data_IF_111379853765
#
_entry.id   IF_111379853765
#
_cell.length_a   1.000
_cell.length_b   1.000
_cell.length_c   1.000
_cell.angle_alpha   90.00
_cell.angle_beta   90.00
_cell.angle_gamma   90.00
#
_symmetry.space_group_name_H-M   'P 1'
#
loop_
_entity.id
_entity.type
_entity.pdbx_description
1 polymer ?
#
# COMPACT_ATOMS: atom_id res chain seq x y z
N UNK A 1 -6.34 56.13 32.61
CA UNK A 1 -7.38 54.68 32.67
C UNK A 1 -6.67 53.66 32.37
N UNK A 2 -6.99 52.54 33.20
CA UNK A 2 -6.47 51.04 32.69
C UNK A 2 -6.05 50.98 32.35
N UNK A 3 -4.31 50.36 33.10
CA UNK A 3 -3.50 49.66 32.37
C UNK A 3 -4.19 48.55 33.61
N UNK A 4 -4.43 47.33 32.94
CA UNK A 4 -4.71 45.96 33.14
C UNK A 4 -3.85 45.02 33.07
N UNK A 5 -2.60 45.31 34.07
CA UNK A 5 -1.92 44.24 34.17
C UNK A 5 -2.47 42.70 34.29
N UNK A 6 -2.60 41.95 33.32
CA UNK A 6 -2.90 40.39 33.18
C UNK A 6 -1.74 39.82 33.29
N UNK A 7 -1.32 39.44 34.74
CA UNK A 7 -1.08 38.04 35.22
C UNK A 7 -1.20 36.65 34.49
N UNK A 8 -0.29 36.27 33.80
CA UNK A 8 -0.52 35.01 33.63
C UNK A 8 -0.11 33.75 34.85
N UNK A 9 -0.88 33.83 35.75
CA UNK A 9 -1.28 32.47 36.66
C UNK A 9 -1.55 31.57 35.87
N UNK A 10 -0.72 30.55 35.21
CA UNK A 10 -0.86 29.40 34.40
C UNK A 10 -1.53 28.59 35.47
N UNK A 11 -2.90 27.69 34.96
CA UNK A 11 -3.80 27.07 36.22
C UNK A 11 -2.70 25.77 36.56
N UNK A 12 -3.33 25.55 37.03
CA UNK A 12 -2.62 24.72 38.46
C UNK A 12 -2.32 23.21 37.15
N UNK A 13 -3.72 22.67 36.63
CA UNK A 13 -3.87 22.00 35.84
C UNK A 13 -3.12 21.44 34.39
N UNK A 14 -2.35 22.69 33.91
CA UNK A 14 -1.32 22.37 32.86
C UNK A 14 -0.39 21.89 32.99
N UNK A 15 0.20 21.44 33.81
CA UNK A 15 1.30 20.78 34.07
C UNK A 15 1.11 19.30 34.27
N UNK A 16 -0.16 19.00 34.90
CA UNK A 16 -0.41 16.94 34.91
C UNK A 16 0.01 16.75 33.30
N UNK A 17 -0.79 17.35 32.18
CA UNK A 17 -0.72 16.46 30.74
C UNK A 17 0.76 16.44 30.34
N UNK A 18 1.50 17.51 30.88
CA UNK A 18 2.70 17.18 30.19
C UNK A 18 3.86 16.22 30.44
N UNK A 19 3.60 15.58 32.58
CA UNK A 19 3.95 14.88 32.93
C UNK A 19 3.43 13.54 32.32
N UNK A 20 2.42 13.08 31.32
CA UNK A 20 2.20 11.61 31.37
C UNK A 20 2.53 11.20 30.65
N UNK A 21 3.64 9.97 30.30
CA UNK A 21 4.00 9.53 28.79
C UNK A 21 3.13 9.60 27.58
N UNK A 22 4.05 9.67 26.65
CA UNK A 22 3.83 9.78 25.28
C UNK A 22 2.72 9.12 24.86
N UNK A 23 2.82 8.00 25.03
CA UNK A 23 1.66 6.81 24.83
C UNK A 23 0.49 6.91 25.48
N UNK A 24 0.45 7.59 26.92
CA UNK A 24 -0.87 7.58 27.45
C UNK A 24 -1.40 8.80 26.72
N UNK A 25 -0.66 9.56 26.49
CA UNK A 25 -0.94 11.20 25.52
C UNK A 25 -1.59 10.79 24.13
N UNK A 26 -0.99 9.88 23.45
CA UNK A 26 -1.53 9.28 22.18
C UNK A 26 -3.10 8.55 22.12
N UNK A 27 -3.51 7.94 23.65
CA UNK A 27 -4.37 7.45 23.55
C UNK A 27 -5.72 7.97 24.73
N UNK A 28 -5.09 8.96 24.89
CA UNK A 28 -5.90 10.25 25.48
C UNK A 28 -6.43 10.74 24.27
N UNK A 29 -5.85 11.18 23.72
CA UNK A 29 -6.06 12.26 22.04
C UNK A 29 -6.69 11.36 20.68
N UNK A 30 -6.46 10.21 21.00
CA UNK A 30 -6.92 9.53 19.63
C UNK A 30 -8.57 9.38 19.96
N UNK A 31 -8.87 9.49 21.02
CA UNK A 31 -10.23 9.24 21.78
C UNK A 31 -11.25 10.57 21.40
N UNK A 32 -10.42 11.44 21.35
CA UNK A 32 -11.48 13.42 21.06
C UNK A 32 -11.57 13.18 19.38
N UNK A 33 -12.56 14.30 19.52
CA UNK A 33 -13.18 14.79 18.40
C UNK A 33 -11.51 15.56 17.54
N UNK A 34 -12.27 15.35 16.27
CA UNK A 34 -11.09 16.75 14.94
C UNK A 34 -11.29 17.76 15.75
N UNK A 35 -12.49 18.48 15.59
CA UNK A 35 -12.48 19.81 16.43
C UNK A 35 -11.51 19.89 17.87
N UNK A 36 -11.89 19.14 18.53
CA UNK A 36 -11.25 18.93 20.10
C UNK A 36 -9.59 19.43 19.74
N UNK A 37 -9.09 18.07 18.72
CA UNK A 37 -7.67 17.75 18.32
C UNK A 37 -7.42 19.06 17.88
N UNK A 38 -8.17 19.94 16.52
CA UNK A 38 -7.93 21.62 16.16
C UNK A 38 -7.20 22.27 17.43
N UNK A 39 -8.56 22.12 18.28
CA UNK A 39 -8.16 23.15 19.53
C UNK A 39 -6.85 23.42 20.58
N UNK A 40 -6.57 21.48 20.41
CA UNK A 40 -5.53 21.62 21.20
C UNK A 40 -4.42 21.18 20.64
N UNK A 41 -4.05 22.05 19.09
CA UNK A 41 -3.18 22.20 18.69
C UNK A 41 -2.54 23.63 18.75
N UNK A 42 -3.56 24.13 19.47
CA UNK A 42 -2.88 25.90 19.44
C UNK A 42 -2.08 25.96 21.53
N UNK A 43 -2.39 24.85 22.18
CA UNK A 43 -2.15 24.81 23.77
C UNK A 43 -0.83 24.49 24.16
N UNK A 44 -0.26 23.77 23.95
CA UNK A 44 1.34 23.02 24.06
C UNK A 44 1.91 22.64 22.74
N UNK A 45 3.17 22.58 22.68
CA UNK A 45 3.83 22.87 21.73
C UNK A 45 4.00 20.71 21.64
N UNK A 46 4.32 20.09 22.77
CA UNK A 46 4.20 18.63 22.44
C UNK A 46 2.54 17.90 22.25
N UNK A 47 2.07 18.58 23.29
CA UNK A 47 0.40 17.91 22.38
C UNK A 47 -0.16 18.71 21.50
N UNK A 48 0.32 19.39 20.75
CA UNK A 48 -0.15 19.85 19.59
C UNK A 48 1.14 19.36 18.93
N UNK A 49 1.75 18.61 18.42
CA UNK A 49 2.26 17.52 17.99
C UNK A 49 2.09 16.12 17.57
N UNK A 50 1.49 16.03 18.93
CA UNK A 50 0.84 14.75 19.15
C UNK A 50 -0.70 14.85 18.80
N UNK A 51 -1.17 16.29 18.68
CA UNK A 51 -2.64 15.98 18.07
C UNK A 51 -2.33 16.11 16.23
N UNK A 52 -1.84 16.81 15.97
CA UNK A 52 -1.33 16.72 14.15
C UNK A 52 -0.85 15.52 14.04
N UNK A 53 0.14 14.55 14.86
CA UNK A 53 0.43 12.95 14.27
C UNK A 53 -1.30 12.54 14.30
N UNK A 54 -2.36 12.58 15.15
CA UNK A 54 -3.40 11.78 15.45
C UNK A 54 -4.65 12.46 14.39
N UNK A 55 -4.55 13.64 13.58
CA UNK A 55 -5.22 14.27 12.89
C UNK A 55 -4.45 13.54 11.45
N UNK A 56 -3.63 14.03 11.18
CA UNK A 56 -3.65 14.27 10.15
C UNK A 56 -2.08 12.24 9.45
N UNK A 57 -2.18 11.64 10.66
CA UNK A 57 -1.27 10.43 10.20
C UNK A 57 -2.20 9.56 9.09
N UNK A 58 -3.20 9.35 8.90
CA UNK A 58 -4.40 8.54 8.69
C UNK A 58 -5.55 9.30 8.73
N UNK A 59 -5.67 10.06 7.25
CA UNK A 59 -6.82 11.04 7.47
C UNK A 59 -8.07 10.06 6.79
N UNK A 60 -9.11 10.23 7.47
CA UNK A 60 -10.35 9.28 6.77
C UNK A 60 -10.86 10.09 5.57
N UNK A 61 -10.98 9.57 4.52
CA UNK A 61 -11.21 10.34 3.12
C UNK A 61 -12.77 9.14 3.08
N UNK A 62 -13.69 9.77 2.90
CA UNK A 62 -14.93 9.05 2.35
C UNK A 62 -15.80 9.68 1.07
N UNK A 63 -15.73 10.87 1.04
CA UNK A 63 -15.87 11.59 0.21
C UNK A 63 -14.97 12.66 -0.65
N UNK A 64 -15.24 13.17 -2.03
CA UNK A 64 -13.95 13.56 -2.22
C UNK A 64 -14.00 15.00 -2.03
N UNK A 65 -14.65 15.54 -1.61
CA UNK A 65 -14.43 17.21 -0.95
C UNK A 65 -13.78 17.03 0.31
N UNK A 66 -13.56 15.33 0.86
CA UNK A 66 -12.59 15.29 2.01
C UNK A 66 -10.87 15.53 1.01
N UNK A 67 -11.05 14.87 0.35
CA UNK A 67 -9.94 14.47 -0.27
C UNK A 67 -8.95 15.73 -0.97
N UNK A 68 -10.44 16.78 -1.35
CA UNK A 68 -9.77 18.36 -1.62
C UNK A 68 -9.41 18.98 -0.57
N UNK A 69 -10.08 18.96 0.59
CA UNK A 69 -10.08 19.45 1.67
C UNK A 69 -8.43 19.54 1.98
N UNK A 70 -8.02 17.90 2.05
CA UNK A 70 -6.64 17.22 2.53
C UNK A 70 -5.71 17.94 1.74
N UNK A 71 -6.07 18.38 -0.18
CA UNK A 71 -4.92 18.76 -0.81
C UNK A 71 -4.93 20.40 -0.18
N UNK A 72 -5.40 21.10 0.37
CA UNK A 72 -5.29 22.41 0.51
C UNK A 72 -4.48 22.62 1.84
N UNK A 73 -4.29 21.33 2.88
CA UNK A 73 -3.49 21.77 3.71
C UNK A 73 -2.28 21.81 3.41
N UNK A 74 -1.16 22.22 4.36
CA UNK A 74 0.32 22.43 4.16
C UNK A 74 1.32 22.00 4.03
N UNK A 75 2.24 21.88 3.06
CA UNK A 75 2.75 20.52 3.37
C UNK A 75 3.61 19.92 3.72
N UNK A 76 3.91 20.56 5.07
CA UNK A 76 4.33 20.37 6.37
C UNK A 76 2.98 19.26 7.17
N UNK A 77 2.00 19.44 7.18
CA UNK A 77 1.10 18.17 7.90
C UNK A 77 0.92 17.29 6.49
N UNK A 78 1.27 17.85 5.30
CA UNK A 78 0.88 16.53 4.55
C UNK A 78 2.58 15.46 4.41
N UNK A 79 2.85 15.71 4.62
CA UNK A 79 4.48 15.13 5.10
C UNK A 79 4.19 13.94 6.45
N UNK A 80 3.13 14.15 7.25
CA UNK A 80 2.52 13.43 8.41
C UNK A 80 1.92 12.39 7.85
N UNK A 81 1.25 12.25 7.11
CA UNK A 81 0.61 11.43 6.26
C UNK A 81 1.15 10.12 5.84
N UNK A 82 1.18 9.15 6.99
CA UNK A 82 1.92 7.75 6.78
C UNK A 82 0.62 6.66 5.86
N UNK A 83 -0.78 6.65 6.17
CA UNK A 83 -1.45 5.79 5.42
C UNK A 83 -2.72 6.71 4.82
N UNK A 84 -2.76 6.20 4.02
CA UNK A 84 -3.62 6.95 2.61
C UNK A 84 -4.43 5.95 1.65
N UNK A 85 -5.64 5.85 2.17
CA UNK A 85 -6.67 4.85 2.25
C UNK A 85 -7.83 5.84 1.02
N UNK A 86 -7.98 5.39 -0.10
CA UNK A 86 -8.75 6.17 -0.90
C UNK A 86 -9.82 5.28 -1.41
N UNK A 87 -9.90 4.23 -1.38
CA UNK A 87 -11.13 3.12 -1.52
C UNK A 87 -12.42 3.52 -1.41
N UNK A 88 -12.71 4.46 -0.92
CA UNK A 88 -14.29 5.15 -1.12
C UNK A 88 -14.14 5.84 -2.30
N UNK A 89 -13.44 6.76 -2.47
CA UNK A 89 -13.27 7.86 -3.26
C UNK A 89 -12.96 7.41 -4.93
N UNK A 90 -12.27 6.06 -4.80
CA UNK A 90 -11.70 5.59 -6.24
C UNK A 90 -11.92 5.91 -7.31
N UNK A 91 -13.18 5.75 -7.90
CA UNK A 91 -13.42 6.02 -9.01
C UNK A 91 -14.22 7.65 -9.40
N UNK A 92 -13.79 8.09 -8.50
CA UNK A 92 -13.77 9.46 -8.59
C UNK A 92 -12.79 9.97 -8.64
N UNK A 93 -11.84 9.67 -8.31
CA UNK A 93 -9.99 10.07 -8.37
C UNK A 93 -10.04 9.96 -10.10
N UNK A 94 -9.27 11.55 -9.62
CA UNK A 94 -8.44 12.12 -11.30
C UNK A 94 -7.10 12.47 -11.59
N UNK A 95 -5.99 12.33 -11.83
CA UNK A 95 -5.33 12.60 -11.97
C UNK A 95 -4.88 13.93 -10.82
N UNK A 96 -5.26 14.74 -11.58
CA UNK A 96 -4.95 16.49 -10.41
C UNK A 96 -5.18 16.43 -9.47
N UNK A 97 -6.07 15.14 -8.67
CA UNK A 97 -6.25 15.03 -6.69
C UNK A 97 -5.30 14.50 -6.63
N UNK A 98 -4.26 13.37 -7.20
CA UNK A 98 -3.49 12.84 -7.37
C UNK A 98 -1.59 13.46 -7.36
N UNK A 99 -1.91 14.67 -8.19
CA UNK A 99 -0.62 15.42 -8.12
C UNK A 99 -1.05 16.71 -6.98
N UNK A 100 -1.64 16.74 -6.15
CA UNK A 100 -1.94 17.62 -5.00
C UNK A 100 -0.95 16.93 -4.09
N UNK A 101 -1.24 15.77 -3.77
CA UNK A 101 -0.87 14.83 -3.14
C UNK A 101 0.71 14.19 -3.38
N UNK A 102 1.62 15.12 -4.09
CA UNK A 102 2.62 14.83 -4.21
C UNK A 102 3.66 14.89 -2.84
N UNK A 103 3.04 15.73 -2.07
CA UNK A 103 3.85 15.85 -0.78
C UNK A 103 3.98 14.76 0.12
N UNK A 104 3.04 14.02 -0.15
CA UNK A 104 3.16 12.50 1.15
C UNK A 104 4.24 11.84 0.62
N UNK A 105 5.44 11.98 1.12
CA UNK A 105 6.77 11.35 1.13
C UNK A 105 7.17 9.94 1.81
N UNK A 106 6.17 9.89 2.98
CA UNK A 106 6.34 9.29 3.65
C UNK A 106 5.12 7.86 4.34
N UNK A 107 4.61 7.71 3.39
CA UNK A 107 3.22 6.78 3.25
C UNK A 107 4.14 5.19 3.19
N UNK A 108 3.12 4.59 4.07
CA UNK A 108 3.70 3.29 4.29
C UNK A 108 2.43 2.61 3.82
N UNK A 109 1.16 2.79 4.28
CA UNK A 109 0.06 2.22 3.22
C UNK A 109 -0.62 3.04 2.07
N UNK A 110 -1.06 2.76 1.26
CA UNK A 110 -1.59 3.75 0.33
C UNK A 110 -2.44 2.43 -0.63
N UNK A 111 -3.78 2.69 -0.16
CA UNK A 111 -4.62 2.29 -1.03
C UNK A 111 -5.03 2.96 -1.92
N UNK A 112 -5.32 2.73 -3.18
CA UNK A 112 -6.31 3.22 -4.84
C UNK A 112 -7.00 2.46 -5.35
N UNK A 113 -7.35 1.25 -4.55
CA UNK A 113 -8.73 0.58 -4.94
C UNK A 113 -9.60 1.34 -6.06
N UNK A 114 -10.02 0.99 -7.23
CA UNK A 114 -11.12 1.61 -8.15
C UNK A 114 -10.07 2.81 -8.97
N UNK A 115 -9.43 3.45 -8.77
CA UNK A 115 -8.35 4.72 -8.94
C UNK A 115 -8.32 4.89 -10.46
N UNK A 116 -9.46 5.83 -11.21
CA UNK A 116 -9.02 5.99 -12.76
C UNK A 116 -7.98 6.36 -13.04
N UNK A 117 -7.12 7.14 -12.37
CA UNK A 117 -6.10 8.49 -12.88
C UNK A 117 -5.17 7.21 -13.82
N UNK A 118 -4.19 8.35 -14.20
CA UNK A 118 -3.17 7.59 -15.07
C UNK A 118 -1.82 7.05 -14.35
N UNK A 119 -1.36 6.14 -15.19
CA UNK A 119 0.02 5.86 -14.45
C UNK A 119 0.31 6.95 -13.62
N UNK A 120 1.17 7.84 -14.29
CA UNK A 120 2.37 8.96 -14.49
C UNK A 120 1.68 9.43 -12.89
N UNK A 121 0.29 10.46 -12.77
CA UNK A 121 -0.35 10.41 -11.55
C UNK A 121 0.01 9.21 -10.34
N UNK A 122 -0.33 8.43 -10.75
CA UNK A 122 0.01 6.99 -9.21
C UNK A 122 1.76 7.15 -9.06
N UNK A 123 2.42 7.21 -9.87
CA UNK A 123 3.85 6.75 -10.29
C UNK A 123 4.47 8.22 -8.94
N UNK A 124 3.70 9.47 -9.29
CA UNK A 124 4.07 10.78 -8.66
C UNK A 124 3.69 10.81 -7.00
N UNK A 125 2.85 9.87 -6.87
CA UNK A 125 2.71 9.40 -5.16
C UNK A 125 3.67 8.39 -4.95
N UNK A 126 3.44 7.19 -5.63
CA UNK A 126 4.60 6.29 -5.75
C UNK A 126 6.27 6.40 -4.71
N UNK A 127 6.90 7.37 -6.10
CA UNK A 127 8.17 7.86 -6.49
C UNK A 127 8.54 8.18 -4.88
N UNK A 128 7.84 9.68 -4.10
CA UNK A 128 8.73 10.08 -3.07
C UNK A 128 8.28 9.10 -1.80
N UNK A 129 7.41 7.79 -1.86
CA UNK A 129 7.21 6.84 -0.71
C UNK A 129 8.44 5.83 -0.81
N UNK A 130 8.41 5.45 -1.79
CA UNK A 130 8.90 3.92 -2.80
C UNK A 130 10.23 3.21 -1.56
N UNK A 131 11.06 3.93 -0.26
CA UNK A 131 11.81 3.23 0.72
C UNK A 131 10.54 3.02 2.06
N UNK A 132 9.72 3.29 2.10
CA UNK A 132 8.96 3.63 3.24
C UNK A 132 7.86 2.66 3.05
N UNK A 133 7.18 2.66 1.64
CA UNK A 133 5.97 1.45 1.36
C UNK A 133 6.11 0.15 1.76
N UNK A 134 5.57 -0.49 2.62
CA UNK A 134 5.13 -1.54 3.59
C UNK A 134 3.41 -2.46 2.69
N UNK A 135 2.52 -1.10 2.64
CA UNK A 135 1.26 -1.51 1.53
C UNK A 135 0.49 -1.39 0.92
N UNK A 136 0.63 -1.84 -0.40
CA UNK A 136 0.34 -0.73 -1.90
C UNK A 136 -1.05 -2.05 -2.05
N UNK A 137 -2.06 -1.21 -2.64
CA UNK A 137 -3.28 -2.19 -2.87
C UNK A 137 -3.61 -0.91 -4.21
N UNK A 138 -3.76 -1.65 -5.12
CA UNK A 138 -3.82 -0.78 -6.65
C UNK A 138 -5.05 -1.63 -7.74
N UNK A 139 -6.10 -2.26 -6.86
CA UNK A 139 -6.71 -3.00 -6.85
C UNK A 139 -8.23 -2.39 -8.14
N UNK A 140 -8.28 -2.96 -9.06
CA UNK A 140 -9.07 -2.49 -10.40
C UNK A 140 -8.60 -1.12 -11.06
N UNK A 141 -7.28 -0.95 -10.86
CA UNK A 141 -6.75 -0.12 -11.51
C UNK A 141 -5.80 -0.60 -13.07
N UNK A 142 -5.93 0.76 -13.86
CA UNK A 142 -5.29 0.45 -15.23
C UNK A 142 -3.62 0.90 -15.40
N UNK A 143 -2.63 -0.23 -15.23
CA UNK A 143 -1.32 0.49 -15.29
C UNK A 143 -0.84 0.21 -15.96
N UNK A 144 0.84 1.11 -16.20
CA UNK A 144 1.55 0.79 -17.22
C UNK A 144 2.73 0.40 -16.57
N UNK A 145 3.69 -0.21 -17.31
CA UNK A 145 4.73 -1.35 -16.92
C UNK A 145 5.71 -0.28 -16.22
N UNK A 146 5.54 1.12 -16.41
CA UNK A 146 6.98 1.71 -15.66
C UNK A 146 5.94 1.95 -13.93
N UNK A 147 4.61 1.77 -13.65
CA UNK A 147 4.17 1.35 -12.38
C UNK A 147 4.60 0.19 -11.62
N UNK A 148 4.95 -0.93 -12.16
CA UNK A 148 4.90 -1.98 -12.11
C UNK A 148 6.55 -2.16 -12.12
N UNK A 149 7.26 -0.95 -12.57
CA UNK A 149 8.72 -1.00 -12.29
C UNK A 149 9.01 -0.29 -10.40
N UNK A 150 8.01 0.57 -10.49
CA UNK A 150 8.62 1.11 -9.50
C UNK A 150 7.95 0.40 -7.96
N UNK A 151 7.15 -0.29 -8.26
CA UNK A 151 6.69 -1.58 -7.18
C UNK A 151 7.38 -2.61 -7.20
N UNK A 152 8.14 -2.94 -8.28
CA UNK A 152 9.40 -3.89 -7.81
C UNK A 152 10.11 -3.15 -7.47
N UNK A 153 10.96 -1.91 -7.74
CA UNK A 153 11.91 -1.06 -6.49
C UNK A 153 11.21 -1.19 -5.20
N UNK A 154 10.42 -0.79 -4.72
CA UNK A 154 9.56 -0.79 -3.43
C UNK A 154 9.94 -1.99 -3.03
N UNK A 155 9.49 -3.29 -3.66
CA UNK A 155 9.91 -4.70 -2.83
C UNK A 155 10.88 -4.73 -2.69
N UNK A 156 12.19 -4.40 -3.01
CA UNK A 156 13.63 -4.33 -2.60
C UNK A 156 13.94 -3.30 -1.31
N UNK A 157 12.87 -3.12 -0.56
CA UNK A 157 12.64 -1.44 0.27
C UNK A 157 12.04 -2.28 1.95
N UNK A 158 10.76 -1.39 1.66
CA UNK A 158 10.40 -1.91 3.15
C UNK A 158 8.86 -2.78 2.57
N UNK A 159 8.40 -2.70 1.59
CA UNK A 159 7.12 -3.47 0.97
C UNK A 159 6.82 -4.64 1.19
N UNK A 160 5.91 -5.13 1.88
CA UNK A 160 5.14 -6.03 2.58
C UNK A 160 4.28 -6.82 1.62
N UNK A 161 3.48 -5.87 1.44
CA UNK A 161 2.02 -6.23 0.85
C UNK A 161 1.71 -5.69 -0.53
N UNK A 162 1.44 -6.02 -1.40
CA UNK A 162 0.69 -5.93 -2.85
C UNK A 162 -0.46 -6.59 -3.20
N UNK A 163 -1.21 -5.64 -3.67
CA UNK A 163 -2.32 -5.99 -4.08
C UNK A 163 -2.41 -5.06 -5.02
N UNK A 164 -2.98 -6.16 -6.27
CA UNK A 164 -2.96 -5.71 -7.60
C UNK A 164 -3.99 -6.63 -8.12
N UNK A 165 -4.86 -7.14 -7.50
CA UNK A 165 -6.38 -7.96 -8.40
C UNK A 165 -6.74 -6.82 -9.11
N UNK A 166 -7.20 -8.04 -10.24
CA UNK A 166 -8.26 -7.34 -11.82
C UNK A 166 -7.54 -6.09 -11.95
N UNK A 167 -5.79 -5.62 -11.80
CA UNK A 167 -4.88 -4.90 -12.22
C UNK A 167 -5.12 -5.22 -13.97
N UNK A 168 -5.53 -4.12 -14.51
CA UNK A 168 -4.87 -3.83 -16.07
C UNK A 168 -3.91 -3.58 -16.71
N UNK A 169 -3.16 -4.21 -17.69
CA UNK A 169 -2.11 -3.54 -18.37
C UNK A 169 -2.35 -2.98 -19.71
N UNK A 170 -2.12 -1.62 -19.38
CA UNK A 170 -2.32 -0.28 -20.48
C UNK A 170 -1.40 -0.77 -21.74
N UNK A 171 -1.37 -1.33 -23.40
CA UNK A 171 -0.78 -1.66 -24.09
C UNK A 171 0.62 -0.88 -24.32
N UNK A 172 1.60 -1.25 -23.79
CA UNK A 172 3.18 0.09 -24.34
C UNK A 172 3.08 -0.29 -25.78
N UNK A 173 3.49 0.90 -26.56
CA UNK A 173 4.01 0.89 -28.16
C UNK A 173 4.72 0.25 -28.65
N UNK A 174 5.47 -1.23 -27.75
CA UNK A 174 5.98 -2.02 -28.74
C UNK A 174 6.09 -3.80 -28.18
N UNK A 175 4.67 -3.90 -28.14
CA UNK A 175 4.29 -5.69 -28.66
C UNK A 175 4.68 -6.23 -29.42
N UNK A 176 6.42 -6.12 -29.34
CA UNK A 176 6.84 -7.64 -29.98
C UNK A 176 6.19 -8.77 -28.56
N UNK A 177 5.96 -9.69 -29.83
CA UNK A 177 5.00 -10.82 -29.21
C UNK A 177 6.37 -11.54 -27.48
N UNK A 178 7.67 -11.34 -27.44
CA UNK A 178 8.42 -10.90 -25.94
C UNK A 178 8.40 -10.17 -24.94
N UNK A 179 7.20 -9.42 -24.70
CA UNK A 179 7.33 -8.54 -23.77
C UNK A 179 7.51 -9.25 -22.29
N UNK A 180 8.00 -9.92 -21.31
CA UNK A 180 8.49 -10.11 -20.59
C UNK A 180 8.03 -9.14 -19.86
N UNK A 181 7.00 -9.34 -18.37
CA UNK A 181 6.58 -8.89 -17.77
C UNK A 181 7.72 -8.72 -16.52
N UNK A 182 9.17 -9.10 -17.14
CA UNK A 182 10.63 -9.04 -15.76
C UNK A 182 10.04 -7.48 -15.20
N UNK A 183 9.70 -6.65 -15.68
CA UNK A 183 9.46 -5.09 -15.63
C UNK A 183 9.19 -5.35 -13.55
N UNK A 184 8.32 -6.59 -12.98
CA UNK A 184 7.87 -6.06 -12.02
C UNK A 184 9.31 -7.12 -11.13
N UNK A 185 10.26 -7.65 -11.39
CA UNK A 185 10.81 -8.82 -10.84
C UNK A 185 12.26 -9.06 -11.22
N UNK A 186 12.67 -8.41 -12.10
CA UNK A 186 14.49 -8.41 -12.95
C UNK A 186 14.53 -7.27 -12.09
N UNK A 187 14.93 -7.67 -10.67
CA UNK A 187 15.67 -6.87 -9.70
C UNK A 187 16.57 -7.26 -8.81
N UNK A 188 18.05 -6.35 -8.89
CA UNK A 188 19.04 -6.63 -8.70
C UNK A 188 19.10 -7.58 -7.12
N UNK A 189 17.98 -7.32 -6.48
CA UNK A 189 18.37 -7.87 -5.02
C UNK A 189 16.89 -8.35 -4.96
N UNK A 190 17.16 -9.39 -4.08
CA UNK A 190 15.76 -10.47 -3.53
C UNK A 190 14.71 -9.42 -2.43
N UNK A 191 13.39 -9.82 -3.12
CA UNK A 191 12.22 -8.98 -2.38
C UNK A 191 11.67 -8.78 -1.17
N UNK A 192 11.04 -8.16 -0.05
CA UNK A 192 11.13 -7.87 1.21
C UNK A 192 9.28 -8.95 1.27
N UNK A 193 9.03 -8.43 -0.07
CA UNK A 193 7.41 -9.36 0.06
C UNK A 193 7.06 -10.14 0.66
N UNK A 194 5.98 -11.12 1.07
CA UNK A 194 5.32 -11.44 2.56
C UNK A 194 4.01 -11.94 1.28
N UNK A 195 3.19 -10.80 1.17
CA UNK A 195 2.23 -11.10 0.66
C UNK A 195 1.73 -10.39 -1.11
N UNK A 196 1.34 -11.38 -2.04
CA UNK A 196 1.22 -10.78 -3.22
C UNK A 196 -0.16 -11.28 -3.98
N UNK A 197 -1.12 -10.24 -4.05
CA UNK A 197 -2.38 -10.71 -4.45
C UNK A 197 -2.40 -10.45 -6.14
N UNK A 198 -2.53 -11.40 -7.34
CA UNK A 198 -2.33 -10.98 -8.93
C UNK A 198 -4.04 -11.64 -9.47
N UNK A 199 -4.83 -12.21 -8.35
CA UNK A 199 -6.10 -12.59 -8.72
C UNK A 199 -6.76 -11.44 -9.93
N UNK A 200 -7.53 -12.04 -11.04
CA UNK A 200 -8.11 -12.02 -11.81
C UNK A 200 -7.43 -11.00 -12.92
N UNK A 201 -5.95 -10.92 -12.51
CA UNK A 201 -4.93 -10.54 -14.19
C UNK A 201 -4.60 -11.38 -14.39
N UNK A 202 -5.24 -10.75 -16.05
CA UNK A 202 -5.32 -11.85 -17.54
C UNK A 202 -3.60 -11.69 -18.00
N UNK A 203 -2.91 -10.55 -17.40
CA UNK A 203 -1.07 -10.98 -18.16
C UNK A 203 -0.64 -11.07 -17.45
N UNK A 204 -1.33 -11.50 -16.48
CA UNK A 204 0.13 -13.01 -15.66
C UNK A 204 0.34 -14.18 -16.17
N UNK A 205 1.86 -14.46 -16.52
CA UNK A 205 1.80 -15.61 -17.18
C UNK A 205 2.41 -16.41 -16.88
N UNK A 206 2.85 -17.73 -17.02
CA UNK A 206 4.29 -18.45 -15.99
C UNK A 206 5.69 -17.81 -16.41
N UNK A 207 6.26 -16.96 -17.05
CA UNK A 207 7.28 -16.57 -16.60
C UNK A 207 7.07 -15.45 -15.51
N UNK A 208 6.03 -14.57 -15.21
CA UNK A 208 5.88 -13.86 -14.88
C UNK A 208 5.72 -14.25 -12.60
N UNK A 209 4.67 -15.61 -12.83
CA UNK A 209 4.96 -16.60 -11.60
C UNK A 209 6.15 -17.32 -11.53
N UNK A 210 7.34 -17.36 -12.24
CA UNK A 210 8.49 -18.41 -12.28
C UNK A 210 9.48 -17.17 -11.77
N UNK A 211 9.10 -15.66 -12.25
CA UNK A 211 10.11 -14.51 -11.51
C UNK A 211 9.58 -14.43 -10.12
N UNK A 212 8.78 -14.09 -9.81
CA UNK A 212 8.11 -14.01 -8.30
C UNK A 212 9.05 -15.02 -7.45
N UNK A 213 8.58 -16.40 -7.99
CA UNK A 213 8.99 -17.41 -7.23
C UNK A 213 11.06 -17.30 -6.74
N UNK A 214 11.33 -17.07 -7.73
CA UNK A 214 12.71 -16.64 -7.67
C UNK A 214 13.26 -15.72 -6.60
N UNK A 215 12.52 -14.39 -7.17
CA UNK A 215 12.90 -13.33 -6.32
C UNK A 215 12.53 -12.94 -5.10
N UNK A 216 11.31 -13.21 -4.94
CA UNK A 216 10.80 -13.17 -3.61
C UNK A 216 10.44 -14.26 -3.05
N UNK A 217 11.93 -14.54 -2.10
CA UNK A 217 12.04 -16.00 -1.59
C UNK A 217 10.63 -15.99 0.26
N UNK A 218 10.50 -14.57 0.35
CA UNK A 218 9.88 -14.61 2.01
C UNK A 218 8.27 -14.37 1.52
N UNK A 219 7.63 -14.95 0.39
CA UNK A 219 6.00 -14.83 0.32
C UNK A 219 5.76 -15.89 1.23
N UNK A 220 4.27 -15.54 1.68
CA UNK A 220 3.72 -16.42 3.10
C UNK A 220 2.03 -16.61 1.91
N UNK A 221 1.65 -15.80 1.28
CA UNK A 221 0.35 -15.89 0.44
C UNK A 221 0.47 -15.26 -0.89
N UNK A 222 0.37 -16.02 -1.86
CA UNK A 222 0.14 -15.59 -3.04
C UNK A 222 -1.26 -16.22 -3.86
N UNK A 223 -1.52 -15.20 -4.79
CA UNK A 223 -3.32 -14.99 -4.81
C UNK A 223 -2.87 -15.13 -6.56
N UNK A 224 -3.55 -15.82 -6.74
CA UNK A 224 -3.76 -16.47 -8.79
C UNK A 224 -4.79 -17.03 -8.95
N UNK A 225 -6.11 -16.17 -8.31
CA UNK A 225 -7.49 -16.82 -9.08
C UNK A 225 -7.81 -16.17 -10.52
N UNK A 226 -8.13 -16.71 -10.87
CA UNK A 226 -8.57 -16.91 -12.57
C UNK A 226 -7.30 -16.60 -13.47
N UNK A 227 -6.11 -16.76 -12.74
CA UNK A 227 -4.90 -16.72 -14.13
C UNK A 227 -4.59 -17.63 -14.77
N UNK A 228 -5.70 -17.86 -16.30
CA UNK A 228 -5.50 -18.29 -16.91
C UNK A 228 -4.62 -18.61 -18.15
N UNK A 229 -3.69 -18.38 -17.68
CA UNK A 229 -2.56 -18.53 -18.34
C UNK A 229 -1.00 -18.65 -17.72
N UNK A 230 -0.98 -19.26 -16.17
CA UNK A 230 0.05 -20.46 -16.12
C UNK A 230 -0.27 -22.09 -16.18
N UNK A 231 0.96 -22.12 -16.64
CA UNK A 231 1.22 -23.95 -16.58
C UNK A 231 1.05 -24.84 -14.94
N UNK A 232 1.08 -25.87 -15.11
CA UNK A 232 0.94 -26.71 -13.82
C UNK A 232 2.43 -26.63 -13.51
N UNK A 233 3.18 -26.77 -14.52
CA UNK A 233 4.75 -27.14 -14.18
C UNK A 233 5.64 -25.84 -13.44
N UNK A 234 4.78 -24.54 -13.56
CA UNK A 234 5.23 -23.23 -12.92
C UNK A 234 4.52 -23.29 -11.49
N UNK A 235 3.52 -23.67 -11.75
CA UNK A 235 2.77 -23.90 -10.38
C UNK A 235 3.72 -24.66 -9.12
N UNK A 236 4.18 -26.29 -9.34
CA UNK A 236 4.89 -26.71 -8.99
C UNK A 236 6.31 -26.26 -8.56
N UNK A 237 7.14 -25.39 -9.67
CA UNK A 237 8.44 -24.86 -9.41
C UNK A 237 8.11 -23.50 -8.57
N UNK A 238 7.13 -22.72 -7.91
CA UNK A 238 6.52 -21.84 -7.44
C UNK A 238 7.23 -22.48 -6.24
N UNK A 239 5.76 -23.77 -5.57
CA UNK A 239 5.80 -24.57 -4.48
C UNK A 239 7.27 -24.54 -3.93
N UNK A 240 8.24 -25.21 -5.09
CA UNK A 240 9.65 -25.56 -4.47
C UNK A 240 10.33 -24.08 -4.21
N UNK A 241 10.50 -23.44 -5.41
CA UNK A 241 11.39 -22.27 -4.84
C UNK A 241 10.94 -21.10 -3.72
N UNK A 242 9.69 -21.36 -3.13
CA UNK A 242 9.14 -20.14 -2.00
C UNK A 242 8.98 -21.05 -0.39
N UNK A 243 9.94 -21.27 0.39
CA UNK A 243 9.87 -22.13 1.34
C UNK A 243 9.26 -21.89 2.38
N UNK A 244 8.43 -20.20 2.33
CA UNK A 244 7.50 -19.67 3.41
C UNK A 244 6.37 -19.79 2.54
N UNK A 245 5.92 -20.74 1.78
CA UNK A 245 4.68 -20.06 1.55
C UNK A 245 3.51 -21.00 2.18
N UNK A 246 3.00 -20.39 3.13
CA UNK A 246 1.56 -20.66 3.45
C UNK A 246 0.67 -21.15 2.95
N UNK A 247 0.04 -19.88 1.87
CA UNK A 247 -1.34 -20.20 0.88
C UNK A 247 -1.17 -19.78 -0.22
N UNK A 248 -1.75 -20.75 -1.68
CA UNK A 248 -1.66 -20.31 -2.48
C UNK A 248 -2.71 -20.54 -2.89
N UNK A 249 -3.25 -19.11 -3.26
CA UNK A 249 -5.19 -19.31 -3.81
C UNK A 249 -5.28 -19.55 -5.51
N UNK A 250 -5.34 -20.14 -5.77
CA UNK A 250 -5.40 -20.66 -7.43
C UNK A 250 -6.42 -21.37 -7.70
N UNK A 251 -7.55 -20.61 -7.20
CA UNK A 251 -9.07 -20.83 -7.48
C UNK A 251 -9.58 -20.63 -8.90
N UNK A 252 -10.02 -21.52 -9.92
CA UNK A 252 -10.65 -21.43 -10.91
C UNK A 252 -9.30 -20.78 -11.96
N UNK A 253 -8.31 -21.67 -11.96
CA UNK A 253 -7.09 -21.87 -12.93
C UNK A 253 -7.21 -22.82 -14.21
N UNK A 254 -7.15 -22.35 -14.78
CA UNK A 254 -7.07 -23.57 -16.25
C UNK A 254 -6.19 -24.56 -15.93
N UNK A 255 -5.20 -24.34 -15.05
CA UNK A 255 -3.24 -24.90 -15.03
C UNK A 255 -4.39 -26.35 -13.78
N UNK A 256 -5.34 -26.18 -13.07
CA UNK A 256 -6.10 -27.20 -11.93
C UNK A 256 -7.02 -27.40 -12.56
N UNK A 257 -8.01 -28.05 -13.52
CA UNK A 257 -8.80 -28.30 -14.29
C UNK A 257 -8.95 -29.53 -13.90
N UNK A 258 -8.58 -30.51 -13.03
CA UNK A 258 -9.28 -31.69 -12.52
C UNK A 258 -8.66 -31.72 -11.55
N UNK A 259 -9.41 -32.31 -10.88
CA UNK A 259 -9.30 -32.94 -8.92
C UNK A 259 -8.26 -33.99 -9.17
N UNK A 260 -7.57 -34.44 -10.11
CA UNK A 260 -6.03 -35.47 -10.02
C UNK A 260 -4.42 -34.39 -9.92
N UNK A 261 -5.13 -33.05 -10.90
CA UNK A 261 -3.91 -32.31 -10.69
C UNK A 261 -3.60 -31.43 -9.94
N UNK A 262 -4.92 -31.41 -8.51
CA UNK A 262 -4.92 -30.93 -7.40
C UNK A 262 -4.22 -31.94 -7.04
N UNK A 263 -5.00 -32.93 -6.69
CA UNK A 263 -3.80 -34.14 -5.56
C UNK A 263 -2.99 -34.29 -5.69
N UNK A 264 -2.41 -33.94 -7.16
CA UNK A 264 -0.73 -34.43 -7.43
C UNK A 264 -0.02 -33.18 -6.75
N UNK A 265 -0.36 -32.10 -6.79
CA UNK A 265 0.02 -30.83 -6.39
C UNK A 265 0.45 -31.23 -4.96
N UNK A 266 -0.65 -31.39 -3.98
CA UNK A 266 -1.31 -31.57 -2.73
C UNK A 266 -0.14 -32.77 -2.46
N UNK A 267 0.11 -34.19 -2.95
CA UNK A 267 0.73 -34.94 -2.95
C UNK A 267 2.26 -34.42 -2.48
N UNK A 268 3.10 -33.89 -3.66
CA UNK A 268 4.21 -33.32 -3.30
C UNK A 268 4.15 -32.34 -2.86
N UNK A 269 3.62 -31.21 -2.41
CA UNK A 269 3.77 -30.59 -0.90
C UNK A 269 3.97 -31.28 0.11
N UNK A 270 3.28 -32.27 0.33
CA UNK A 270 3.51 -33.15 2.13
C UNK A 270 4.78 -33.49 1.49
N UNK A 271 5.34 -34.42 0.52
CA UNK A 271 6.49 -34.57 0.41
C UNK A 271 7.57 -34.08 0.58
N UNK A 272 7.45 -32.54 0.10
CA UNK A 272 8.63 -31.71 0.47
C UNK A 272 8.83 -31.10 1.39
N UNK A 273 7.52 -30.86 2.61
CA UNK A 273 7.49 -30.61 3.86
C UNK A 273 7.81 -31.72 4.78
N UNK A 274 7.72 -32.99 4.87
CA UNK A 274 7.90 -34.47 5.60
C UNK A 274 9.59 -34.10 5.87
#
# INVERSE_FOLDING_TARGET
MYFFSYNHSTPPDSERLTKLPVELLENILQRLSSKDLCELNHTNQLIGQIALVTLYRSPVIKTIEQLEALSTVSPSKLQIVSELNLEHVGFSIKDFHLQELNQCNRLRILNLTNCKASSSAINQILLPSLKYLQTVILNNCALELTTLQLLGQAGQHTLLDLDLSSVVLKPCRNFDETNDLDALVNLPLPSTLVTINLSYCRWVRSSTLENIARNCPRIRYLGLRWCGMIHFTTLRLAIMLLPNLRTMDTMHMSAITHHDTAERLIKEIINLYK
#
